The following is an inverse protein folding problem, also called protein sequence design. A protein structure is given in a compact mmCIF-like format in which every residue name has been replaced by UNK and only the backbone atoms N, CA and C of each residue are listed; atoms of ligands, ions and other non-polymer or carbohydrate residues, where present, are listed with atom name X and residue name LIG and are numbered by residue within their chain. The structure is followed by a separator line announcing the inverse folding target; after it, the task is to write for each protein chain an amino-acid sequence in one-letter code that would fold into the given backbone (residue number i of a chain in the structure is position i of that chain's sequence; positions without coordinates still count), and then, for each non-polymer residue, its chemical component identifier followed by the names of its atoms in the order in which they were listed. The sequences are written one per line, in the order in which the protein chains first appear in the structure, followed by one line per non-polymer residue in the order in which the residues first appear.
data_IF_580896066998
#
_entry.id   IF_580896066998
#
_cell.length_a   1.000
_cell.length_b   1.000
_cell.length_c   1.000
_cell.angle_alpha   90.00
_cell.angle_beta   90.00
_cell.angle_gamma   90.00
#
_symmetry.space_group_name_H-M   'P 1'
#
loop_
_entity.id
_entity.type
_entity.pdbx_description
1 polymer ?
#
# COMPACT_ATOMS: atom_id res chain seq x y z
N UNK A 1 15.50 65.23 -26.32
CA UNK A 1 15.73 65.60 -27.93
C UNK A 1 15.20 64.17 -28.23
N UNK A 2 14.41 64.28 -29.37
CA UNK A 2 13.63 62.88 -29.72
C UNK A 2 13.91 62.04 -30.80
N UNK A 3 13.97 61.03 -30.83
CA UNK A 3 13.60 60.23 -31.98
C UNK A 3 12.95 59.12 -32.08
N UNK A 4 11.88 59.06 -32.73
CA UNK A 4 10.65 58.32 -32.74
C UNK A 4 11.22 57.11 -34.10
N UNK A 5 10.49 56.24 -33.97
CA UNK A 5 10.16 55.32 -35.15
C UNK A 5 10.80 54.09 -35.41
N UNK A 6 10.64 52.68 -35.59
CA UNK A 6 9.83 52.49 -36.70
C UNK A 6 9.08 50.62 -36.23
N UNK A 7 7.88 50.69 -36.43
CA UNK A 7 6.72 49.66 -36.31
C UNK A 7 7.04 48.64 -37.74
N UNK A 8 7.88 47.65 -37.95
CA UNK A 8 7.19 46.82 -38.64
C UNK A 8 6.65 45.23 -38.46
N UNK A 9 5.45 45.01 -38.18
CA UNK A 9 4.46 43.45 -38.37
C UNK A 9 5.16 42.33 -38.73
N UNK A 10 5.79 41.48 -38.24
CA UNK A 10 6.18 39.94 -38.84
C UNK A 10 4.38 39.21 -37.87
N UNK A 11 3.53 38.83 -39.10
CA UNK A 11 2.26 38.06 -38.12
C UNK A 11 3.20 36.20 -38.26
N UNK A 12 3.15 36.24 -37.21
CA UNK A 12 3.63 35.20 -36.57
C UNK A 12 2.03 33.72 -36.33
N UNK A 13 2.65 33.25 -37.13
CA UNK A 13 1.22 31.83 -37.16
C UNK A 13 1.14 31.60 -36.24
N UNK A 14 0.48 31.56 -35.16
CA UNK A 14 0.69 30.48 -33.98
C UNK A 14 -0.31 28.45 -34.12
N UNK A 15 0.71 28.12 -34.12
CA UNK A 15 0.72 26.68 -34.19
C UNK A 15 0.24 26.60 -33.37
N UNK A 16 -1.07 26.30 -32.99
CA UNK A 16 -1.87 25.62 -31.43
C UNK A 16 -0.94 24.15 -31.02
N UNK A 17 0.09 24.44 -29.97
CA UNK A 17 0.41 22.68 -29.88
C UNK A 17 -0.84 22.65 -28.69
N UNK A 18 -1.44 21.36 -29.39
CA UNK A 18 -2.46 21.19 -28.67
C UNK A 18 -1.75 19.80 -27.66
N UNK A 19 -1.52 20.38 -26.10
CA UNK A 19 -0.93 19.54 -25.11
C UNK A 19 -2.22 18.52 -25.05
N UNK A 20 -1.57 17.30 -24.69
CA UNK A 20 -2.59 16.21 -25.12
C UNK A 20 -3.16 16.00 -23.62
N UNK A 21 -4.61 16.34 -23.64
CA UNK A 21 -5.48 16.31 -22.31
C UNK A 21 -4.94 14.98 -21.44
N UNK A 22 -4.50 15.57 -20.14
CA UNK A 22 -4.42 14.38 -18.67
C UNK A 22 -5.70 13.55 -19.33
N UNK A 23 -5.03 12.65 -18.87
CA UNK A 23 -6.48 11.12 -19.26
C UNK A 23 -6.82 11.14 -17.79
N UNK A 24 -8.38 11.33 -17.71
CA UNK A 24 -8.80 11.25 -16.58
C UNK A 24 -9.24 9.47 -16.42
N UNK A 25 -8.98 9.35 -15.31
CA UNK A 25 -9.10 7.61 -15.10
C UNK A 25 -10.15 7.24 -15.27
N UNK A 26 -10.10 6.26 -16.00
CA UNK A 26 -11.80 5.75 -16.66
C UNK A 26 -12.34 4.34 -16.40
N UNK A 27 -12.72 4.89 -14.90
CA UNK A 27 -13.28 3.31 -14.25
C UNK A 27 -14.13 2.88 -15.33
N UNK A 28 -14.87 3.13 -15.67
CA UNK A 28 -15.88 2.56 -17.21
C UNK A 28 -15.30 2.05 -18.26
N UNK A 29 -13.87 2.11 -18.45
CA UNK A 29 -13.26 1.41 -19.90
C UNK A 29 -12.95 -0.27 -19.92
N UNK A 30 -13.12 -0.57 -18.41
CA UNK A 30 -12.13 -2.33 -18.01
C UNK A 30 -13.41 -3.31 -17.46
N UNK A 31 -14.70 -2.67 -18.37
CA UNK A 31 -15.96 -3.65 -17.90
C UNK A 31 -15.91 -5.09 -18.60
N UNK A 32 -15.42 -6.46 -18.51
CA UNK A 32 -15.56 -7.12 -19.54
C UNK A 32 -16.67 -8.08 -18.67
N UNK A 33 -17.23 -8.84 -19.28
CA UNK A 33 -18.05 -10.31 -18.96
C UNK A 33 -17.38 -11.70 -18.25
N UNK A 34 -16.24 -11.40 -18.47
CA UNK A 34 -15.32 -12.35 -18.22
C UNK A 34 -14.60 -12.12 -16.75
N UNK A 35 -14.04 -13.34 -16.33
CA UNK A 35 -13.38 -13.15 -15.36
C UNK A 35 -11.84 -13.45 -15.39
N UNK A 36 -11.36 -12.44 -14.45
CA UNK A 36 -9.96 -12.59 -14.32
C UNK A 36 -9.21 -13.68 -13.65
N UNK A 37 -8.05 -14.24 -14.70
CA UNK A 37 -8.03 -15.75 -14.19
C UNK A 37 -7.07 -15.49 -12.82
N UNK A 38 -7.38 -16.93 -12.32
CA UNK A 38 -6.62 -17.26 -10.88
C UNK A 38 -5.20 -17.57 -11.56
N UNK A 39 -4.10 -17.13 -11.02
CA UNK A 39 -2.93 -17.93 -10.77
C UNK A 39 -2.74 -18.93 -10.00
N UNK A 40 -2.90 -18.54 -8.49
CA UNK A 40 -2.28 -19.03 -7.31
C UNK A 40 -3.49 -18.66 -6.13
N UNK A 41 -3.56 -19.85 -5.43
CA UNK A 41 -4.36 -19.23 -3.43
C UNK A 41 -3.08 -20.08 -2.99
N UNK A 42 -2.91 -19.31 -2.04
CA UNK A 42 -1.88 -19.36 -1.08
C UNK A 42 -2.52 -19.50 0.37
N UNK A 43 -1.73 -19.89 1.01
CA UNK A 43 -1.37 -19.78 2.96
C UNK A 43 -1.37 -18.59 3.25
N UNK A 44 -1.50 -17.92 4.12
CA UNK A 44 -0.34 -16.98 4.76
C UNK A 44 0.62 -17.58 6.24
N UNK A 45 1.50 -17.67 6.14
CA UNK A 45 2.26 -18.01 6.91
C UNK A 45 2.48 -17.57 8.36
N UNK A 46 2.65 -18.16 9.44
CA UNK A 46 2.86 -17.21 10.83
C UNK A 46 3.81 -17.32 11.31
N UNK A 47 4.41 -16.19 11.23
CA UNK A 47 5.87 -15.27 11.84
C UNK A 47 5.78 -14.50 13.13
N UNK A 48 7.11 -13.71 13.50
CA UNK A 48 7.20 -13.25 14.32
C UNK A 48 7.92 -12.20 13.99
N UNK A 49 7.62 -11.02 14.22
CA UNK A 49 8.45 -9.19 14.25
C UNK A 49 8.53 -8.64 15.71
N UNK A 50 9.51 -8.93 15.92
CA UNK A 50 9.52 -8.69 17.10
C UNK A 50 9.18 -9.37 18.11
N UNK A 51 8.02 -8.75 18.94
CA UNK A 51 7.27 -9.77 19.90
C UNK A 51 5.66 -10.06 19.04
N UNK A 52 5.55 -9.43 18.39
CA UNK A 52 4.25 -9.40 17.11
C UNK A 52 3.88 -10.46 16.75
N UNK A 53 3.40 -11.72 17.01
CA UNK A 53 2.74 -13.04 15.60
C UNK A 53 2.36 -12.19 14.55
N UNK A 54 2.89 -12.64 13.37
CA UNK A 54 1.53 -12.05 12.09
C UNK A 54 1.45 -13.20 11.06
N UNK A 55 0.26 -12.84 10.16
CA UNK A 55 0.58 -13.66 9.29
C UNK A 55 0.73 -13.11 8.10
N UNK A 56 2.02 -13.64 7.22
CA UNK A 56 2.54 -13.32 6.02
C UNK A 56 2.28 -14.14 5.28
N UNK A 57 1.81 -12.81 4.23
CA UNK A 57 1.13 -13.90 2.85
C UNK A 57 2.47 -13.65 1.72
N UNK A 58 3.52 -12.77 1.83
CA UNK A 58 4.15 -13.12 0.92
C UNK A 58 5.36 -11.56 1.11
N UNK A 59 6.50 -12.21 0.81
CA UNK A 59 7.84 -11.14 1.31
C UNK A 59 8.80 -11.04 0.04
N UNK A 60 9.08 -10.48 -0.79
CA UNK A 60 10.06 -10.32 -1.97
C UNK A 60 9.44 -11.70 -2.94
N UNK A 61 8.56 -12.31 -3.01
CA UNK A 61 8.25 -13.63 -4.08
C UNK A 61 7.46 -13.27 -4.46
N UNK A 62 6.76 -13.91 -5.52
CA UNK A 62 5.87 -13.68 -6.38
C UNK A 62 5.60 -12.22 -7.26
N UNK A 63 6.51 -11.74 -7.34
CA UNK A 63 6.56 -10.24 -7.66
C UNK A 63 6.37 -9.89 -9.47
N UNK A 64 5.87 -11.25 -9.97
CA UNK A 64 5.35 -10.86 -10.83
C UNK A 64 3.68 -10.75 -11.06
N UNK A 65 3.30 -11.17 -10.36
CA UNK A 65 1.51 -11.30 -9.61
C UNK A 65 1.59 -10.22 -8.63
N UNK A 66 2.40 -9.88 -7.91
CA UNK A 66 2.16 -8.55 -6.31
C UNK A 66 2.81 -7.47 -6.86
N UNK A 67 3.86 -7.62 -7.74
CA UNK A 67 4.74 -6.07 -7.64
C UNK A 67 3.36 -4.96 -8.21
N UNK A 68 3.59 -3.73 -7.78
CA UNK A 68 4.73 -2.68 -6.96
C UNK A 68 4.47 -3.33 -5.20
N UNK A 69 4.18 -4.33 -5.56
CA UNK A 69 4.15 -4.61 -3.89
C UNK A 69 5.32 -5.49 -3.66
N UNK A 70 5.59 -5.88 -2.64
CA UNK A 70 7.13 -6.38 -2.25
C UNK A 70 6.73 -7.17 -0.44
N UNK A 71 5.82 -6.80 0.42
CA UNK A 71 5.72 -7.52 1.12
C UNK A 71 3.97 -7.06 1.77
N UNK A 72 2.96 -8.26 2.17
CA UNK A 72 1.87 -8.27 3.23
C UNK A 72 1.70 -8.92 3.77
N UNK A 73 1.87 -8.28 5.40
CA UNK A 73 1.88 -9.35 6.76
C UNK A 73 0.37 -8.59 7.33
N UNK A 74 -0.19 -9.19 7.77
CA UNK A 74 -0.79 -8.68 8.86
C UNK A 74 -1.06 -9.09 10.28
N UNK A 75 -1.03 -8.45 10.95
CA UNK A 75 -0.90 -8.31 12.65
C UNK A 75 -1.88 -8.24 13.37
N UNK A 76 -1.85 -8.95 14.76
CA UNK A 76 -3.30 -9.24 15.16
C UNK A 76 -4.58 -9.93 14.28
N UNK A 77 -5.79 -10.01 14.67
CA UNK A 77 -6.70 -8.96 15.92
C UNK A 77 -5.73 -10.02 16.94
N UNK A 78 -5.42 -8.86 18.29
CA UNK A 78 -4.80 -9.46 19.44
C UNK A 78 -5.72 -8.53 20.57
N UNK A 79 -6.24 -9.14 21.38
CA UNK A 79 -6.37 -8.36 22.60
C UNK A 79 -5.48 -8.04 24.19
N UNK A 80 -5.37 -6.68 23.87
CA UNK A 80 -4.29 -6.38 25.08
C UNK A 80 -4.55 -5.74 26.31
N UNK A 81 -3.83 -6.17 27.27
CA UNK A 81 -4.58 -6.35 28.52
C UNK A 81 -3.45 -3.97 28.59
N UNK A 82 -4.63 -3.43 29.43
CA UNK A 82 -3.96 -2.19 29.83
C UNK A 82 -2.38 -2.33 30.30
N UNK A 83 -1.50 -1.26 29.98
CA UNK A 83 -0.44 -1.17 30.35
C UNK A 83 0.64 -2.09 29.90
N UNK A 84 0.00 -3.16 28.68
CA UNK A 84 0.71 -4.17 27.82
C UNK A 84 1.29 -2.98 26.49
N UNK A 85 2.74 -3.42 26.14
CA UNK A 85 2.97 -3.14 24.74
C UNK A 85 2.86 -4.17 23.60
N UNK A 86 1.93 -4.64 23.24
CA UNK A 86 1.95 -5.98 22.50
C UNK A 86 2.60 -5.65 20.65
N UNK A 87 2.64 -4.21 20.24
CA UNK A 87 3.09 -3.73 19.00
C UNK A 87 4.53 -3.08 19.23
N UNK A 88 6.01 -3.67 18.94
CA UNK A 88 7.01 -3.15 19.51
C UNK A 88 7.79 -3.94 18.53
N UNK A 89 8.26 -2.70 17.65
CA UNK A 89 9.86 -2.98 16.87
C UNK A 89 10.62 -1.91 16.80
N UNK A 90 11.56 -2.34 17.19
CA UNK A 90 12.32 -0.96 17.68
C UNK A 90 13.06 -0.55 16.54
N UNK A 91 14.04 0.67 16.60
CA UNK A 91 14.26 0.79 15.70
C UNK A 91 15.25 0.22 14.43
N UNK A 92 15.01 0.37 13.29
CA UNK A 92 15.30 -0.54 12.26
C UNK A 92 15.36 0.73 11.15
N UNK A 93 16.51 0.52 9.61
CA UNK A 93 16.71 1.05 9.08
C UNK A 93 15.00 0.18 7.50
N UNK A 94 15.26 1.07 6.65
CA UNK A 94 14.49 0.74 5.73
C UNK A 94 15.15 1.71 4.35
N UNK A 95 15.61 1.21 3.45
CA UNK A 95 15.98 2.14 1.82
C UNK A 95 15.17 1.72 0.60
N UNK A 96 14.58 2.21 -0.27
CA UNK A 96 14.12 1.75 -1.72
C UNK A 96 12.86 1.72 -1.22
N UNK A 97 12.26 1.25 -0.68
CA UNK A 97 10.63 0.77 -0.18
C UNK A 97 9.93 1.96 0.31
N UNK A 98 8.62 1.84 0.20
CA UNK A 98 7.73 2.37 1.09
C UNK A 98 6.97 1.51 2.13
N UNK A 99 7.24 1.02 3.06
CA UNK A 99 6.24 0.59 4.76
C UNK A 99 5.38 1.21 4.52
N UNK A 100 4.16 0.77 4.44
CA UNK A 100 3.04 1.46 4.82
C UNK A 100 2.00 0.74 6.15
N UNK A 101 1.39 1.49 6.76
CA UNK A 101 0.38 0.97 8.08
C UNK A 101 -0.86 1.41 7.80
N UNK A 102 -1.80 0.43 8.10
CA UNK A 102 -3.39 0.56 7.82
C UNK A 102 -3.93 -0.39 8.86
N UNK A 103 -4.59 0.23 9.97
CA UNK A 103 -5.11 -0.07 11.13
C UNK A 103 -6.75 -0.25 11.17
N UNK A 104 -7.48 -1.63 11.49
CA UNK A 104 -8.80 -2.08 11.13
C UNK A 104 -8.98 -1.77 12.58
N UNK A 105 -8.24 -2.04 14.29
CA UNK A 105 -8.68 -1.57 15.08
C UNK A 105 -6.88 -1.41 15.88
N UNK A 106 -8.13 -0.14 16.87
CA UNK A 106 -6.26 0.09 17.94
C UNK A 106 -5.36 1.13 17.08
N UNK A 107 -4.58 1.32 17.57
CA UNK A 107 -3.33 2.48 17.08
C UNK A 107 -1.84 2.42 17.05
N UNK A 108 -0.91 2.76 16.19
CA UNK A 108 0.60 2.77 16.57
C UNK A 108 0.85 3.98 16.72
N UNK A 109 2.08 3.91 17.24
CA UNK A 109 3.18 5.18 17.19
C UNK A 109 4.20 4.76 16.68
N UNK A 110 4.66 5.80 15.69
CA UNK A 110 5.50 5.82 14.97
C UNK A 110 6.65 7.48 15.38
N UNK A 111 7.64 6.52 15.32
CA UNK A 111 8.94 7.76 15.63
C UNK A 111 9.89 7.38 14.19
N UNK A 112 10.73 8.33 13.56
CA UNK A 112 11.93 8.28 12.61
C UNK A 112 12.76 9.01 13.42
N UNK A 113 14.23 8.50 12.14
CA UNK A 113 15.24 9.66 12.35
C UNK A 113 14.78 10.79 11.26
N UNK A 114 13.81 11.32 11.12
CA UNK A 114 13.58 12.39 10.22
C UNK A 114 12.45 13.36 11.08
N UNK A 115 12.48 13.36 12.39
CA UNK A 115 11.89 13.80 13.31
C UNK A 115 10.60 13.99 13.64
N UNK A 116 10.18 13.26 12.50
CA UNK A 116 8.44 12.67 12.63
C UNK A 116 8.09 11.90 13.54
N UNK A 117 6.63 12.47 14.37
CA UNK A 117 6.81 11.43 15.56
C UNK A 117 4.83 11.88 16.04
N UNK A 118 4.06 10.47 15.25
CA UNK A 118 2.91 10.18 14.65
C UNK A 118 1.99 9.20 15.33
N UNK A 119 0.83 9.30 16.71
CA UNK A 119 0.41 8.39 16.51
C UNK A 119 -0.70 8.38 15.12
N UNK A 120 -0.81 6.81 14.88
CA UNK A 120 -1.52 6.39 13.91
C UNK A 120 -3.14 5.53 14.21
N UNK A 121 -3.79 6.01 14.06
CA UNK A 121 -5.14 5.56 14.35
C UNK A 121 -5.88 4.91 13.49
N UNK A 122 -6.96 3.62 14.20
CA UNK A 122 -7.62 3.19 13.05
C UNK A 122 -8.22 4.16 12.10
N UNK A 123 -8.26 3.20 10.76
CA UNK A 123 -8.86 3.70 9.78
C UNK A 123 -8.11 4.55 9.06
N UNK A 124 -6.79 5.52 9.98
CA UNK A 124 -5.55 5.94 9.13
C UNK A 124 -4.48 5.39 7.90
N UNK A 125 -4.18 6.14 7.27
CA UNK A 125 -3.15 5.19 6.35
C UNK A 125 -1.56 5.87 6.61
N UNK A 126 -0.56 5.26 7.11
CA UNK A 126 0.55 5.57 7.08
C UNK A 126 1.77 5.58 6.21
N UNK A 127 2.39 6.05 5.50
CA UNK A 127 3.18 5.89 4.58
C UNK A 127 4.45 6.44 4.77
N UNK A 128 5.65 5.21 4.82
CA UNK A 128 6.99 5.80 5.36
C UNK A 128 7.61 5.47 4.19
N UNK A 129 7.71 6.63 3.09
CA UNK A 129 8.90 6.64 1.72
C UNK A 129 10.45 6.38 2.12
N UNK A 130 10.67 5.43 2.39
CA UNK A 130 12.24 5.37 2.72
C UNK A 130 13.62 5.96 1.95
N UNK A 131 12.76 6.13 1.00
CA UNK A 131 13.97 6.88 -0.04
C UNK A 131 15.39 6.05 -0.40
N UNK A 132 16.37 6.99 -0.05
CA UNK A 132 17.82 6.16 -0.02
C UNK A 132 17.89 6.20 1.25
N UNK A 133 17.50 6.35 2.41
CA UNK A 133 17.49 5.54 4.26
C UNK A 133 17.19 6.75 4.91
N UNK A 134 16.09 5.66 5.95
CA UNK A 134 15.70 6.04 7.20
C UNK A 134 15.57 4.98 8.54
N UNK A 135 15.65 5.66 9.33
CA UNK A 135 15.57 4.74 10.78
C UNK A 135 14.18 4.88 10.91
N UNK A 136 12.99 4.09 11.65
CA UNK A 136 11.91 3.96 12.27
C UNK A 136 11.56 2.89 13.40
N UNK A 137 10.88 3.38 14.34
CA UNK A 137 10.70 2.32 15.36
C UNK A 137 8.70 2.35 15.39
N UNK A 138 8.44 1.30 15.65
CA UNK A 138 7.02 1.23 15.81
C UNK A 138 6.42 0.39 17.32
N UNK A 139 5.68 1.29 17.88
CA UNK A 139 4.89 0.40 19.20
C UNK A 139 3.72 0.96 19.08
N UNK A 140 3.13 0.31 20.08
CA UNK A 140 1.08 0.29 20.20
C UNK A 140 1.14 1.85 20.42
N UNK A 141 -0.16 2.79 19.65
CA UNK A 141 -0.46 4.04 20.12
C UNK A 141 -0.68 4.11 22.00
N UNK A 142 -0.68 5.26 22.40
CA UNK A 142 -0.80 5.68 23.81
C UNK A 142 -1.67 5.23 24.48
N UNK A 143 -2.98 5.90 23.56
CA UNK A 143 -4.07 4.78 24.01
C UNK A 143 -4.65 3.28 24.68
N UNK A 144 -3.75 2.86 23.27
CA UNK A 144 -3.87 1.73 23.49
C UNK A 144 -3.24 1.19 24.74
N UNK A 145 -1.89 1.26 25.25
CA UNK A 145 -1.28 1.44 26.02
C UNK A 145 -1.88 1.73 27.67
N UNK A 146 -2.41 2.95 27.28
CA UNK A 146 -3.22 3.12 28.84
C UNK A 146 -4.46 2.06 29.07
N UNK A 147 -5.32 1.71 27.95
CA UNK A 147 -7.12 1.24 28.37
C UNK A 147 -6.62 0.20 28.00
N UNK A 148 -5.37 -0.45 27.09
CA UNK A 148 -6.05 -1.68 26.29
C UNK A 148 -7.09 -1.53 25.27
N UNK A 149 -7.17 -2.47 25.32
CA UNK A 149 -8.32 -3.02 23.92
C UNK A 149 -7.28 -3.91 22.54
N UNK A 150 -8.37 -3.93 21.69
CA UNK A 150 -7.95 -4.56 20.46
C UNK A 150 -6.80 -4.11 19.44
N UNK A 151 -5.51 -4.74 18.76
CA UNK A 151 -5.29 -4.48 18.06
C UNK A 151 -5.20 -5.41 16.85
N UNK A 152 -5.27 -4.63 15.84
CA UNK A 152 -5.25 -5.48 13.99
C UNK A 152 -4.93 -4.43 12.90
N UNK A 153 -3.82 -4.83 12.37
CA UNK A 153 -3.64 -4.03 11.36
C UNK A 153 -2.74 -4.75 10.21
N UNK A 154 -2.07 -4.11 9.00
CA UNK A 154 -1.48 -4.31 8.38
C UNK A 154 0.08 -3.74 7.73
N UNK A 155 0.65 -3.96 7.94
CA UNK A 155 1.77 -3.49 7.47
C UNK A 155 2.02 -4.12 5.55
N UNK A 156 2.28 -3.32 4.80
CA UNK A 156 1.97 -3.45 3.76
C UNK A 156 3.27 -2.43 2.93
N UNK A 157 4.24 -3.31 1.97
CA UNK A 157 5.23 -2.58 1.58
C UNK A 157 5.55 -2.22 -0.01
N UNK A 158 5.24 -0.99 -0.52
CA UNK A 158 5.32 -0.87 -1.81
C UNK A 158 6.76 -0.36 -2.47
N UNK A 159 7.07 -1.19 -3.41
CA UNK A 159 8.52 -1.02 -4.07
C UNK A 159 8.42 0.23 -4.25
N UNK A 160 9.77 0.71 -3.91
CA UNK A 160 10.32 2.43 -4.60
C UNK A 160 10.27 2.23 -6.12
N UNK A 161 10.10 2.58 -7.53
CA UNK A 161 10.98 2.87 -8.55
C UNK A 161 12.14 3.38 -8.28
N UNK A 162 12.80 2.93 -9.13
CA UNK A 162 14.54 2.91 -9.54
C UNK A 162 14.47 4.32 -9.71
N UNK A 163 13.61 5.01 -10.20
CA UNK A 163 13.85 6.51 -10.12
C UNK A 163 13.79 7.68 -8.94
N UNK A 164 13.06 6.69 -7.60
CA UNK A 164 12.97 8.02 -6.95
C UNK A 164 13.64 6.67 -5.60
N UNK A 165 14.15 5.26 -6.02
CA UNK A 165 15.16 5.09 -4.52
C UNK A 165 15.99 5.75 -3.57
N UNK A 166 16.53 6.80 -4.69
CA UNK A 166 17.57 7.57 -4.09
C UNK A 166 16.94 9.08 -3.44
N UNK A 167 15.67 9.34 -3.50
CA UNK A 167 15.18 10.88 -3.02
C UNK A 167 15.24 10.70 -1.49
N UNK A 168 14.91 11.53 -0.77
CA UNK A 168 15.36 11.91 0.43
C UNK A 168 13.68 11.37 0.68
N UNK A 169 13.34 10.67 2.02
CA UNK A 169 12.92 9.68 2.63
C UNK A 169 12.18 10.75 3.82
N UNK A 170 10.76 10.62 3.32
CA UNK A 170 9.67 11.72 4.15
C UNK A 170 8.34 10.29 4.84
N UNK A 171 7.73 10.89 5.89
CA UNK A 171 6.89 9.79 6.41
C UNK A 171 5.60 11.11 6.20
N UNK A 172 4.22 10.67 6.21
CA UNK A 172 3.12 10.95 5.67
C UNK A 172 1.64 10.40 6.52
N UNK A 173 0.73 10.38 7.32
CA UNK A 173 -0.24 10.01 8.05
C UNK A 173 -1.62 10.68 7.32
N UNK A 174 -2.33 9.81 6.47
CA UNK A 174 -3.71 10.38 5.73
C UNK A 174 -4.56 9.77 6.57
N UNK A 175 -5.74 10.66 6.86
CA UNK A 175 -6.56 10.70 7.81
C UNK A 175 -8.05 10.30 6.41
N UNK A 176 -9.38 10.11 7.54
CA UNK A 176 -10.10 9.58 6.72
C UNK A 176 -10.47 10.63 5.68
N UNK A 177 -10.49 12.00 5.00
CA UNK A 177 -10.61 13.10 4.09
C UNK A 177 -10.13 11.96 3.08
N UNK A 178 -8.85 11.44 3.01
CA UNK A 178 -8.26 11.13 1.80
C UNK A 178 -8.98 9.91 0.81
N UNK A 179 -9.54 9.35 2.28
CA UNK A 179 -9.67 7.68 1.57
C UNK A 179 -11.29 7.31 1.82
N UNK A 180 -12.17 7.50 0.64
CA UNK A 180 -13.60 7.85 0.90
C UNK A 180 -14.16 6.10 1.16
N UNK A 181 -15.27 6.61 1.69
CA UNK A 181 -15.97 5.02 2.08
C UNK A 181 -17.05 5.12 1.46
N UNK A 182 -17.38 4.03 1.00
CA UNK A 182 -18.77 3.69 0.17
C UNK A 182 -19.47 3.06 1.20
N UNK A 183 -20.77 2.99 0.91
CA UNK A 183 -21.89 2.40 1.87
C UNK A 183 -23.06 1.92 0.75
N UNK A 184 -23.04 0.67 0.26
CA UNK A 184 -24.11 0.02 -0.22
C UNK A 184 -24.89 -0.91 0.07
N UNK A 185 -25.77 -1.77 -0.63
CA UNK A 185 -26.51 -2.84 0.02
C UNK A 185 -25.88 -4.23 0.29
N UNK A 186 -24.30 -3.98 -0.92
CA UNK A 186 -23.58 -5.22 -0.94
C UNK A 186 -22.33 -5.17 0.22
N UNK A 187 -21.60 -3.99 -0.06
CA UNK A 187 -20.68 -3.85 1.23
C UNK A 187 -20.57 -2.73 1.60
N UNK A 188 -19.59 -2.30 2.48
CA UNK A 188 -19.00 -1.20 2.66
C UNK A 188 -17.29 -1.37 2.94
N UNK A 189 -16.68 -0.20 1.83
CA UNK A 189 -15.82 -0.19 1.58
C UNK A 189 -15.22 1.00 1.34
N UNK A 190 -13.70 0.69 2.17
CA UNK A 190 -12.66 2.14 2.15
C UNK A 190 -11.88 1.90 0.79
N UNK A 191 -11.41 3.17 0.45
CA UNK A 191 -10.66 3.20 -1.37
C UNK A 191 -9.60 3.54 -0.33
N UNK A 192 -8.44 2.98 -0.12
CA UNK A 192 -7.57 3.41 0.54
C UNK A 192 -6.41 3.94 -0.57
N UNK A 193 -5.85 3.46 -1.38
CA UNK A 193 -5.55 4.12 -3.00
C UNK A 193 -6.34 3.72 -4.53
N UNK A 194 -6.35 4.33 -5.08
CA UNK A 194 -7.06 4.68 -6.62
C UNK A 194 -8.66 4.48 -6.13
N UNK A 195 -9.18 4.02 -7.12
CA UNK A 195 -10.62 4.33 -7.31
C UNK A 195 -10.99 3.36 -7.76
N UNK A 196 -12.87 2.96 -7.02
CA UNK A 196 -14.10 2.20 -7.22
C UNK A 196 -15.30 2.97 -6.64
N UNK A 197 -15.99 2.27 -7.93
CA UNK A 197 -17.26 2.78 -8.13
C UNK A 197 -17.42 4.28 -7.82
N UNK A 198 -16.27 5.16 -8.16
CA UNK A 198 -16.34 6.71 -8.48
C UNK A 198 -15.83 7.09 -7.40
N UNK A 199 -15.67 6.61 -6.85
CA UNK A 199 -14.72 6.84 -5.01
C UNK A 199 -13.46 6.79 -5.08
N UNK A 200 -12.76 8.23 -5.01
CA UNK A 200 -11.07 8.14 -5.22
C UNK A 200 -10.36 8.67 -4.41
N UNK A 201 -9.55 8.06 -3.86
CA UNK A 201 -8.79 8.80 -2.91
C UNK A 201 -7.47 9.68 -3.42
N UNK A 202 -7.59 10.61 -2.71
CA UNK A 202 -6.57 11.64 -3.10
C UNK A 202 -5.57 11.19 -3.21
N UNK A 203 -4.82 10.13 -2.50
CA UNK A 203 -3.60 9.51 -1.57
C UNK A 203 -2.79 8.97 -3.20
N UNK A 204 -1.96 9.60 -3.55
CA UNK A 204 -0.80 9.36 -4.56
C UNK A 204 0.39 8.33 -4.13
N UNK A 205 0.72 7.56 -4.88
CA UNK A 205 1.85 6.44 -5.00
C UNK A 205 2.88 6.65 -6.35
N UNK A 206 4.11 6.54 -6.26
CA UNK A 206 5.08 6.71 -7.28
C UNK A 206 4.60 6.25 -8.75
N UNK A 207 3.82 4.80 -8.65
CA UNK A 207 3.00 4.17 -9.45
C UNK A 207 1.63 3.86 -9.93
N UNK A 208 0.51 3.90 -10.63
CA UNK A 208 -1.00 3.44 -10.29
C UNK A 208 -1.12 2.21 -9.07
N UNK A 209 -1.52 2.76 -8.40
CA UNK A 209 -1.95 1.19 -7.71
C UNK A 209 -3.14 1.68 -6.84
N UNK A 210 -3.79 0.66 -6.50
CA UNK A 210 -5.32 0.73 -5.43
C UNK A 210 -5.26 -0.39 -4.57
N UNK A 211 -5.82 -0.09 -3.21
CA UNK A 211 -5.84 -0.91 -2.47
C UNK A 211 -7.44 -0.42 -1.87
N UNK A 212 -8.21 -1.09 -1.67
CA UNK A 212 -9.16 -1.63 -1.18
C UNK A 212 -10.09 -2.64 0.15
N UNK A 213 -10.10 -1.75 1.00
CA UNK A 213 -11.01 -2.95 2.15
C UNK A 213 -11.97 -3.05 2.08
N UNK A 214 -12.72 -4.02 1.92
CA UNK A 214 -14.12 -4.37 1.84
C UNK A 214 -14.53 -5.37 2.58
N UNK A 215 -15.68 -4.88 2.99
CA UNK A 215 -16.48 -5.66 4.21
C UNK A 215 -17.91 -5.40 3.37
N UNK A 216 -17.70 -6.84 3.20
CA UNK A 216 -19.11 -7.75 2.29
C UNK A 216 -20.43 -7.80 3.15
N UNK A 217 -21.42 -7.50 2.88
CA UNK A 217 -22.59 -8.17 3.92
C UNK A 217 -22.93 -9.39 3.33
N UNK A 218 -23.91 -10.08 3.97
CA UNK A 218 -24.41 -11.41 3.47
C UNK A 218 -25.54 -11.33 2.14
N UNK A 219 -25.01 -12.61 1.60
CA UNK A 219 -25.32 -12.40 0.01
C UNK A 219 -24.91 -11.26 -0.74
N UNK A 220 -23.53 -10.75 -0.55
CA UNK A 220 -23.14 -9.68 -1.68
C UNK A 220 -22.46 -10.46 -2.68
N UNK A 221 -22.80 -9.63 -3.85
CA UNK A 221 -22.41 -9.97 -4.89
C UNK A 221 -21.37 -8.83 -5.57
N UNK A 222 -20.38 -8.61 -5.88
CA UNK A 222 -19.20 -7.82 -6.42
C UNK A 222 -18.43 -8.31 -7.59
N UNK A 223 -18.65 -7.38 -8.82
CA UNK A 223 -18.13 -7.19 -10.10
C UNK A 223 -17.04 -6.27 -10.39
N UNK A 224 -15.49 -6.43 -10.21
CA UNK A 224 -15.09 -5.08 -9.71
C UNK A 224 -13.76 -4.88 -11.06
N UNK A 225 -14.20 -4.34 -12.13
CA UNK A 225 -13.23 -4.06 -13.52
C UNK A 225 -11.89 -3.61 -12.26
N UNK A 226 -11.32 -4.50 -13.02
CA UNK A 226 -9.67 -3.92 -13.01
C UNK A 226 -8.67 -3.79 -14.56
N UNK A 227 -7.60 -2.93 -14.45
CA UNK A 227 -6.89 -2.84 -15.57
C UNK A 227 -5.94 -4.13 -15.84
N UNK A 228 -6.46 -4.38 -17.01
CA UNK A 228 -6.01 -5.80 -17.80
C UNK A 228 -4.10 -5.85 -17.61
N UNK A 229 -3.39 -4.53 -17.58
CA UNK A 229 -1.59 -4.70 -17.24
C UNK A 229 -1.34 -4.49 -16.22
N UNK A 230 -2.34 -4.19 -15.09
CA UNK A 230 -1.32 -4.09 -13.53
C UNK A 230 -2.13 -5.46 -12.83
N UNK A 231 -1.01 -5.71 -12.23
CA UNK A 231 -1.21 -6.69 -11.25
C UNK A 231 -2.45 -6.90 -10.10
N UNK A 232 -2.94 -7.71 -10.11
CA UNK A 232 -4.03 -7.80 -8.93
C UNK A 232 -4.32 -9.34 -7.83
N UNK A 233 -4.43 -8.84 -6.71
CA UNK A 233 -4.49 -9.76 -5.76
C UNK A 233 -5.56 -9.48 -4.41
N UNK A 234 -6.08 -10.11 -3.85
CA UNK A 234 -6.91 -10.44 -2.80
C UNK A 234 -6.64 -11.26 -1.78
N UNK A 235 -6.78 -10.58 -0.07
CA UNK A 235 -6.39 -11.47 1.22
C UNK A 235 -7.64 -11.84 1.80
N UNK A 236 -8.11 -12.63 2.11
CA UNK A 236 -8.98 -12.82 3.35
C UNK A 236 -9.40 -12.67 4.87
N UNK A 237 -9.60 -11.61 5.48
CA UNK A 237 -9.39 -11.15 6.72
C UNK A 237 -10.37 -12.08 7.52
N UNK A 238 -11.62 -12.43 7.13
CA UNK A 238 -12.65 -13.07 7.62
C UNK A 238 -13.71 -13.21 6.99
N UNK A 239 -14.07 -14.44 7.47
CA UNK A 239 -15.35 -15.12 6.83
C UNK A 239 -15.09 -15.91 5.31
N UNK A 240 -15.45 -15.79 4.16
CA UNK A 240 -15.08 -16.22 3.04
C UNK A 240 -15.91 -16.10 1.87
N UNK A 241 -15.10 -16.13 0.32
CA UNK A 241 -15.55 -15.42 -0.74
C UNK A 241 -15.31 -16.43 -1.61
N UNK A 242 -16.45 -16.70 -2.86
CA UNK A 242 -16.02 -17.81 -3.43
C UNK A 242 -15.53 -16.53 -4.84
N UNK A 243 -14.64 -17.34 -5.32
CA UNK A 243 -14.26 -16.27 -6.61
C UNK A 243 -14.40 -17.40 -7.79
N UNK A 244 -12.96 -16.85 -8.77
CA UNK A 244 -13.82 -18.07 -10.27
C UNK A 244 -13.83 -19.61 -9.79
N UNK A 245 -14.28 -19.75 -10.45
CA UNK A 245 -14.47 -21.69 -11.03
C UNK A 245 -14.41 -22.32 -9.59
N UNK A 246 -15.71 -21.67 -8.87
CA UNK A 246 -15.92 -22.65 -7.50
C UNK A 246 -15.04 -22.38 -6.47
N UNK A 247 -13.97 -21.48 -6.77
CA UNK A 247 -12.77 -21.37 -5.63
C UNK A 247 -13.49 -20.84 -4.08
N UNK A 248 -13.48 -21.09 -3.18
CA UNK A 248 -13.33 -20.21 -1.82
C UNK A 248 -12.06 -20.01 -1.26
N UNK A 249 -12.19 -19.07 -1.55
CA UNK A 249 -10.94 -17.69 -0.41
C UNK A 249 -11.43 -17.99 1.36
N UNK A 250 -10.55 -18.54 1.75
CA UNK A 250 -10.68 -18.31 3.62
C UNK A 250 -10.15 -17.17 4.13
N UNK A 251 -10.39 -17.35 5.49
CA UNK A 251 -9.54 -16.23 5.90
C UNK A 251 -7.46 -16.68 6.48
N UNK A 252 -6.78 -15.86 6.30
CA UNK A 252 -5.35 -15.76 5.66
C UNK A 252 -4.90 -16.53 4.59
N UNK A 253 -5.96 -16.50 3.81
CA UNK A 253 -5.41 -16.63 2.47
C UNK A 253 -5.39 -15.59 1.39
N UNK A 254 -4.43 -16.14 0.44
CA UNK A 254 -4.64 -14.46 -0.64
C UNK A 254 -4.30 -15.05 -1.89
N UNK A 255 -5.19 -15.00 -2.93
CA UNK A 255 -5.33 -14.75 -4.26
C UNK A 255 -4.36 -14.11 -5.30
N UNK A 256 -3.69 -15.08 -5.86
CA UNK A 256 -3.25 -13.96 -7.42
C UNK A 256 -3.82 -13.91 -8.12
N UNK A 257 -3.86 -12.82 -9.17
CA UNK A 257 -4.64 -13.03 -10.18
C UNK A 257 -3.48 -13.17 -11.75
N UNK A 258 -3.95 -13.44 -12.62
CA UNK A 258 -3.20 -13.36 -14.14
C UNK A 258 -3.27 -12.17 -13.83
N UNK A 259 -2.05 -11.39 -14.50
CA UNK A 259 -2.58 -10.29 -15.67
C UNK A 259 -3.26 -10.50 -16.89
N UNK A 260 -4.09 -9.69 -17.31
CA UNK A 260 -5.36 -10.20 -18.82
C UNK A 260 -6.14 -9.60 -18.42
N UNK A 261 -7.21 -9.37 -19.40
CA UNK A 261 -8.95 -9.16 -19.32
C UNK A 261 -9.25 -9.93 -18.88
N UNK A 262 -10.71 -9.77 -17.91
CA UNK A 262 -11.27 -10.23 -17.39
C UNK A 262 -11.81 -8.61 -15.39
N UNK A 263 -13.13 -9.26 -14.88
CA UNK A 263 -13.33 -8.95 -13.75
C UNK A 263 -12.75 -9.68 -12.67
N UNK A 264 -12.68 -8.89 -11.52
CA UNK A 264 -12.64 -10.02 -10.61
C UNK A 264 -14.59 -10.11 -9.87
N UNK A 265 -14.58 -10.71 -9.76
CA UNK A 265 -16.08 -11.44 -9.27
C UNK A 265 -15.35 -12.43 -8.00
N UNK A 266 -16.54 -11.93 -7.07
CA UNK A 266 -17.06 -12.34 -5.85
C UNK A 266 -18.12 -12.20 -5.13
N UNK A 267 -18.51 -13.78 -4.53
CA UNK A 267 -19.65 -13.58 -3.49
C UNK A 267 -19.59 -14.17 -2.34
N UNK A 268 -20.49 -13.56 -1.18
CA UNK A 268 -20.21 -14.09 0.20
C UNK A 268 -21.25 -14.52 0.58
N UNK A 269 -21.79 -15.42 0.82
CA UNK A 269 -23.16 -15.72 1.25
C UNK A 269 -23.13 -15.37 2.93
N UNK A 270 -22.34 -15.84 3.67
CA UNK A 270 -22.38 -14.85 5.25
C UNK A 270 -21.99 -13.70 5.50
N UNK A 271 -21.34 -12.94 4.57
CA UNK A 271 -20.04 -11.88 4.40
C UNK A 271 -18.83 -12.32 5.21
N UNK A 272 -18.34 -11.32 4.69
CA UNK A 272 -16.40 -11.30 4.78
C UNK A 272 -15.39 -9.97 4.49
N UNK A 273 -14.58 -10.07 5.31
CA UNK A 273 -13.85 -8.93 5.27
C UNK A 273 -12.77 -9.31 4.09
N UNK A 274 -12.57 -8.60 3.16
CA UNK A 274 -11.40 -8.80 2.45
C UNK A 274 -10.23 -7.68 2.04
N UNK A 275 -9.37 -7.07 1.67
CA UNK A 275 -8.44 -6.26 0.78
C UNK A 275 -7.94 -6.91 -0.79
N UNK A 276 -7.95 -5.88 -1.38
CA UNK A 276 -8.01 -6.06 -2.83
C UNK A 276 -7.34 -4.97 -3.24
N UNK A 277 -6.17 -5.62 -3.73
CA UNK A 277 -4.97 -4.73 -4.12
C UNK A 277 -4.46 -5.17 -5.41
N UNK A 278 -3.39 -4.00 -5.98
CA UNK A 278 -2.89 -4.32 -7.22
C UNK A 278 -2.35 -3.12 -7.75
N UNK A 279 -1.53 -2.81 -9.22
CA UNK A 279 -1.24 -1.68 -9.70
C UNK A 279 -0.36 -2.19 -10.29
N UNK A 280 -0.02 -0.76 -11.30
CA UNK A 280 1.42 -0.93 -12.52
C UNK A 280 2.18 -1.79 -12.17
N UNK A 281 2.54 -2.90 -12.74
CA UNK A 281 4.39 -3.27 -12.38
C UNK A 281 4.90 -2.78 -12.44
N UNK A 282 6.24 -2.45 -11.65
CA UNK A 282 7.51 -1.75 -12.30
C UNK A 282 8.36 -2.26 -13.21
N UNK A 283 8.31 -3.84 -13.51
CA UNK A 283 8.50 -4.38 -14.14
C UNK A 283 10.67 -4.12 -14.22
N UNK A 284 10.87 -4.11 -12.93
CA UNK A 284 12.67 -3.61 -12.48
C UNK A 284 13.19 -4.66 -11.55
N UNK A 285 14.47 -4.89 -11.91
CA UNK A 285 14.97 -6.06 -11.32
C UNK A 285 14.84 -5.70 -9.91
N UNK A 286 15.09 -6.22 -8.50
CA UNK A 286 14.53 -6.22 -7.22
C UNK A 286 15.53 -7.24 -6.70
N UNK A 287 16.68 -6.18 -5.90
CA UNK A 287 17.34 -7.20 -5.12
C UNK A 287 16.85 -6.54 -3.77
N UNK A 288 17.16 -8.00 -2.48
CA UNK A 288 16.08 -7.45 -0.96
C UNK A 288 17.27 -7.99 -0.24
N UNK A 289 17.44 -7.30 0.69
CA UNK A 289 18.46 -7.90 2.03
C UNK A 289 18.06 -7.14 3.30
N UNK A 290 17.24 -7.98 3.94
CA UNK A 290 16.27 -7.43 5.17
C UNK A 290 15.39 -6.36 4.54
N UNK A 291 15.63 -5.38 5.48
CA UNK A 291 15.00 -3.91 4.92
C UNK A 291 15.14 -3.15 3.79
N UNK A 292 16.16 -3.69 2.94
CA UNK A 292 16.52 -2.78 1.88
C UNK A 292 16.10 -3.28 1.24
N UNK A 293 15.42 -3.04 0.04
CA UNK A 293 14.74 -3.25 -1.51
C UNK A 293 15.19 -2.27 -2.62
N UNK A 294 16.43 -2.79 -3.20
CA UNK A 294 17.12 -2.01 -4.61
C UNK A 294 16.63 -3.01 -5.87
N UNK A 295 17.52 -2.21 -6.59
CA UNK A 295 17.73 -2.41 -8.33
C UNK A 295 18.79 -3.46 -8.54
N UNK A 296 20.34 -3.44 -7.14
CA UNK A 296 21.74 -3.62 -7.74
C UNK A 296 22.00 -4.35 -6.15
N UNK A 297 22.91 -5.44 -6.32
CA UNK A 297 23.40 -6.01 -5.36
C UNK A 297 24.50 -4.50 -4.89
N UNK A 298 24.85 -3.70 -5.43
CA UNK A 298 26.09 -2.82 -5.00
C UNK A 298 25.32 -1.83 -4.64
N UNK A 299 23.55 -1.44 -4.99
CA UNK A 299 22.90 -0.80 -3.86
C UNK A 299 22.46 -0.90 -2.58
N UNK A 300 22.37 -2.28 -2.74
CA UNK A 300 22.29 -3.10 -0.95
C UNK A 300 23.54 -3.25 -0.23
N UNK A 301 24.71 -3.17 -0.47
CA UNK A 301 25.74 -3.13 0.08
C UNK A 301 25.97 -1.34 0.19
N UNK A 302 25.93 -0.56 -0.34
CA UNK A 302 25.65 1.15 -0.19
C UNK A 302 24.72 1.26 0.99
N UNK A 303 23.27 0.63 0.99
CA UNK A 303 22.40 0.90 2.24
C UNK A 303 23.20 0.62 3.27
N UNK A 304 23.61 -0.68 3.45
CA UNK A 304 24.57 -1.38 4.76
C UNK A 304 25.54 -0.78 4.75
N UNK A 305 26.62 0.30 4.20
CA UNK A 305 27.61 1.00 4.50
C UNK A 305 26.83 2.49 5.29
N UNK A 306 25.73 2.91 4.68
CA UNK A 306 25.00 4.27 4.95
C UNK A 306 24.26 4.14 6.62
N UNK A 307 24.05 2.85 6.74
CA UNK A 307 23.41 2.39 7.62
C UNK A 307 24.52 1.98 8.60
N UNK A 308 25.53 1.47 8.66
CA UNK A 308 26.66 1.05 9.48
C UNK A 308 27.46 2.67 10.00
N UNK A 309 27.19 3.85 9.01
CA UNK A 309 28.02 5.34 9.09
C UNK A 309 26.90 6.06 10.18
N UNK A 310 26.00 5.73 10.54
CA UNK A 310 24.56 6.59 10.44
C UNK A 310 24.46 7.30 9.67
N UNK A 311 24.54 7.35 8.64
CA UNK A 311 23.79 7.95 7.47
C UNK A 311 22.45 8.87 7.59
N UNK A 312 21.93 7.64 7.74
CA UNK A 312 20.56 7.12 7.95
C UNK A 312 19.62 7.86 9.16
N UNK A 313 20.58 7.93 9.90
CA UNK A 313 20.48 8.37 11.74
C UNK A 313 20.53 7.75 12.75
N UNK A 314 20.51 8.33 13.57
CA UNK A 314 20.80 7.25 14.87
C UNK A 314 19.80 6.69 15.54
N UNK A 315 19.51 5.26 15.62
CA UNK A 315 18.58 4.59 16.23
C UNK A 315 18.32 4.77 17.86
N UNK A 316 19.16 4.58 18.75
CA UNK A 316 19.32 5.25 19.79
C UNK A 316 18.62 6.53 20.45
N UNK A 317 18.77 7.32 19.14
CA UNK A 317 17.67 8.68 19.26
C UNK A 317 16.19 8.30 18.84
N UNK A 318 15.79 7.31 18.01
CA UNK A 318 14.82 7.08 17.48
C UNK A 318 13.69 5.85 18.39
N UNK A 319 14.37 5.13 19.40
CA UNK A 319 13.76 4.60 20.53
C UNK A 319 13.60 5.57 21.62
N UNK A 320 14.40 6.23 22.08
CA UNK A 320 14.12 7.28 22.96
C UNK A 320 12.34 8.10 22.83
#
# INVERSE_FOLDING_TARGET
MSRRKFIRGSAILGASVAMPSLLTAQSGMYSSKENRKIHKILDAEREMVGTLPIMRAFAGDHLDHVSPFVLFDEFGPVDIKAGADALRVNAHPHAGVTPTTYFLSGSGHHKDSLNYDFQVQTGEYMMFSSGRGAIHMEESGQKLKDEGGRIHGFQIWLNTPAAYKLDDPTTTVFRDSHMPTIVNKHYTGRVVLGELDGYKSTIKTFTPAFYYYLKLNKQARLNIPTNPDHNAFMYCVSGSVEIEEQNKLKPNQIVLYKRGQGNINLYSEAGAEVFLLGGQPLNEPVFSYGPFVMNTEKQIMQCINDYNSGKMGDPNKVNQ
#
